data_IF_768637417735
#
_entry.id   IF_768637417735
#
_cell.length_a   1.000
_cell.length_b   1.000
_cell.length_c   1.000
_cell.angle_alpha   90.00
_cell.angle_beta   90.00
_cell.angle_gamma   90.00
#
_symmetry.space_group_name_H-M   'P 1'
#
loop_
_entity.id
_entity.type
_entity.pdbx_description
1 polymer ?
#
# COMPACT_ATOMS: atom_id res chain seq x y z
N UNK A 1 17.49 16.76 -9.96
CA UNK A 1 16.60 16.20 -8.89
C UNK A 1 16.55 14.86 -8.30
N UNK A 2 16.66 15.04 -6.64
CA UNK A 2 16.65 13.45 -6.24
C UNK A 2 15.10 12.92 -6.51
N UNK A 3 15.26 11.08 -6.49
CA UNK A 3 13.91 11.35 -6.95
C UNK A 3 13.91 9.51 -5.96
N UNK A 4 12.46 10.02 -4.98
CA UNK A 4 12.78 9.26 -3.77
C UNK A 4 11.45 8.15 -4.46
N UNK A 5 11.23 6.59 -4.10
CA UNK A 5 10.08 5.97 -3.97
C UNK A 5 9.99 5.71 -2.74
N UNK A 6 7.96 6.21 -2.60
CA UNK A 6 6.93 5.86 -1.40
C UNK A 6 6.05 5.02 -1.97
N UNK A 7 6.34 3.95 -1.26
CA UNK A 7 5.25 3.07 -0.56
C UNK A 7 3.90 3.35 -0.06
N UNK A 8 2.87 3.61 -0.42
CA UNK A 8 1.48 3.67 0.64
C UNK A 8 0.78 2.65 0.80
N UNK A 9 0.77 1.58 2.22
CA UNK A 9 0.00 0.56 2.36
C UNK A 9 -1.05 0.86 2.81
N UNK A 10 -2.26 0.46 2.21
CA UNK A 10 -3.27 0.73 3.36
C UNK A 10 -4.83 -0.30 2.91
N UNK A 11 -5.24 -0.51 3.42
CA UNK A 11 -6.33 -1.48 4.21
C UNK A 11 -7.75 -1.33 4.54
N UNK A 12 -8.64 -2.03 3.71
CA UNK A 12 -10.17 -1.37 3.62
C UNK A 12 -11.21 -2.29 3.86
N UNK A 13 -10.90 -2.98 2.81
CA UNK A 13 -11.97 -4.08 2.43
C UNK A 13 -12.81 -3.14 1.49
N UNK A 14 -14.33 -2.84 1.95
CA UNK A 14 -15.27 -2.52 1.55
C UNK A 14 -15.25 -1.16 1.72
N UNK A 15 -14.57 -0.39 2.78
CA UNK A 15 -14.45 0.73 3.19
C UNK A 15 -12.80 1.88 2.53
N UNK A 16 -13.37 3.02 2.39
CA UNK A 16 -12.49 3.74 1.77
C UNK A 16 -11.57 4.47 2.91
N UNK A 17 -12.11 4.78 4.40
CA UNK A 17 -11.27 5.89 4.99
C UNK A 17 -10.24 5.85 5.25
N UNK A 18 -9.38 4.54 5.31
CA UNK A 18 -7.74 4.72 5.29
C UNK A 18 -7.05 4.74 4.09
N UNK A 19 -7.83 4.72 2.87
CA UNK A 19 -7.35 4.95 1.15
C UNK A 19 -7.08 6.38 1.22
N UNK A 20 -8.45 6.84 1.49
CA UNK A 20 -8.50 8.59 0.76
C UNK A 20 -7.75 9.22 2.20
N UNK A 21 -7.43 8.62 3.49
CA UNK A 21 -6.33 9.39 4.27
C UNK A 21 -4.82 9.50 4.06
N UNK A 22 -4.48 7.95 3.50
CA UNK A 22 -3.36 7.84 2.35
C UNK A 22 -3.24 8.62 1.60
N UNK A 23 -4.31 8.85 0.88
CA UNK A 23 -4.06 9.69 -1.17
C UNK A 23 -3.86 10.94 -0.58
N UNK A 24 -4.78 11.73 0.44
CA UNK A 24 -4.14 13.26 1.22
C UNK A 24 -3.27 12.96 2.00
N UNK A 25 -2.01 12.53 2.84
CA UNK A 25 -0.78 12.35 2.81
C UNK A 25 0.09 12.37 1.31
N UNK A 26 0.05 11.21 0.63
CA UNK A 26 0.49 11.63 -0.42
C UNK A 26 0.06 12.61 -1.84
N UNK A 27 -0.79 13.62 -1.48
CA UNK A 27 -0.68 14.55 -2.61
C UNK A 27 0.15 15.61 -1.41
N UNK A 28 -0.23 16.03 -0.12
CA UNK A 28 0.65 17.15 0.59
C UNK A 28 2.11 16.03 0.39
N UNK A 29 2.79 15.05 0.79
CA UNK A 29 4.19 14.85 0.28
C UNK A 29 4.39 15.21 -0.67
N UNK A 30 3.82 14.79 -1.83
CA UNK A 30 4.43 15.48 -3.34
C UNK A 30 4.62 16.77 -3.33
N UNK A 31 3.82 17.67 -3.14
CA UNK A 31 4.17 18.79 -3.02
C UNK A 31 4.73 19.64 -2.15
N UNK A 32 5.57 18.96 -1.04
CA UNK A 32 6.59 19.71 0.14
C UNK A 32 7.53 19.04 -0.66
N UNK A 33 7.63 17.74 -1.25
CA UNK A 33 9.37 17.41 -1.67
C UNK A 33 9.18 18.27 -3.24
N UNK A 34 8.65 18.40 -4.03
CA UNK A 34 8.27 19.32 -4.89
C UNK A 34 9.16 20.21 -4.45
N UNK A 35 8.62 21.31 -3.74
CA UNK A 35 9.13 22.48 -2.88
C UNK A 35 10.94 22.27 -2.60
N UNK A 36 10.81 21.24 -2.20
CA UNK A 36 12.24 21.15 -1.61
C UNK A 36 13.29 20.12 -2.75
N UNK A 37 12.83 20.25 -4.01
CA UNK A 37 13.63 19.94 -5.27
C UNK A 37 14.20 18.40 -5.22
N UNK A 38 12.66 17.84 -4.44
CA UNK A 38 12.57 16.01 -4.67
C UNK A 38 11.68 15.59 -5.34
N UNK A 39 11.76 14.56 -6.11
CA UNK A 39 10.98 13.82 -6.78
C UNK A 39 9.87 13.29 -6.44
N UNK A 40 8.80 12.64 -5.86
CA UNK A 40 8.31 11.52 -4.89
C UNK A 40 7.64 10.86 -6.47
N UNK A 41 8.11 9.22 -5.87
CA UNK A 41 7.70 8.36 -7.30
C UNK A 41 7.17 7.73 -5.66
N UNK A 42 5.18 7.46 -6.87
CA UNK A 42 4.29 7.35 -5.32
C UNK A 42 4.00 5.74 -6.16
N UNK A 43 3.53 5.14 -5.20
CA UNK A 43 2.90 3.87 -5.61
C UNK A 43 1.67 3.43 -4.17
N UNK A 44 0.39 3.03 -4.42
CA UNK A 44 -0.46 2.87 -3.19
C UNK A 44 -0.29 0.73 -3.63
N UNK A 45 -0.40 0.45 -2.64
CA UNK A 45 -0.61 -0.86 -1.86
C UNK A 45 -1.69 -0.97 -1.19
N UNK A 46 -2.83 -1.63 -1.99
CA UNK A 46 -4.07 -2.04 -0.98
C UNK A 46 -5.19 -3.05 -1.64
N UNK A 47 -5.77 -3.71 -0.40
CA UNK A 47 -6.98 -3.76 -0.74
C UNK A 47 -8.25 -3.03 -0.48
N UNK A 48 -8.17 -2.14 -0.49
CA UNK A 48 -9.63 -0.96 -0.77
C UNK A 48 -10.30 -1.49 -1.94
N UNK A 49 -11.75 -1.87 -2.17
CA UNK A 49 -12.35 -1.94 -3.22
C UNK A 49 -12.32 -0.59 -4.08
N UNK A 50 -12.40 0.79 -3.60
CA UNK A 50 -12.48 1.53 -3.65
C UNK A 50 -10.76 2.35 -4.40
N UNK A 51 -9.90 0.87 -4.83
CA UNK A 51 -8.67 1.49 -5.46
C UNK A 51 -8.56 2.31 -6.46
N UNK A 52 -9.32 2.63 -7.49
CA UNK A 52 -10.20 3.43 -8.36
C UNK A 52 -9.84 5.15 -7.86
N UNK A 53 -9.90 5.34 -6.30
CA UNK A 53 -9.70 6.42 -5.77
C UNK A 53 -7.81 7.23 -6.11
N UNK A 54 -6.90 6.34 -6.30
CA UNK A 54 -5.87 6.67 -6.04
C UNK A 54 -5.47 6.82 -7.86
N UNK A 55 -6.56 6.30 -9.12
CA UNK A 55 -5.93 6.76 -10.42
C UNK A 55 -6.74 8.04 -10.51
N UNK A 56 -7.55 8.58 -9.67
CA UNK A 56 -8.06 10.07 -9.57
C UNK A 56 -6.75 11.04 -9.30
N UNK A 57 -6.03 10.88 -8.60
CA UNK A 57 -5.13 11.73 -7.59
C UNK A 57 -3.60 11.32 -8.78
N UNK A 58 -3.83 10.40 -9.70
CA UNK A 58 -2.69 10.33 -10.66
C UNK A 58 -1.68 9.64 -10.02
N UNK A 59 -2.24 8.85 -9.18
CA UNK A 59 -1.12 7.63 -8.29
C UNK A 59 -1.50 5.96 -8.69
N UNK A 60 -0.30 5.25 -9.07
CA UNK A 60 -0.54 3.74 -9.66
C UNK A 60 -0.93 3.15 -8.27
N UNK A 61 -2.23 2.12 -8.18
CA UNK A 61 -2.35 1.08 -7.32
C UNK A 61 -2.27 -0.30 -7.55
N UNK A 62 -1.42 -1.09 -6.77
CA UNK A 62 -1.67 -2.74 -6.90
C UNK A 62 -2.82 -3.05 -6.13
N UNK A 63 -3.55 -3.81 -6.16
CA UNK A 63 -4.72 -4.01 -5.31
C UNK A 63 -4.56 -5.63 -5.23
N UNK A 64 -4.71 -5.88 -3.99
CA UNK A 64 -5.38 -7.58 -3.73
C UNK A 64 -6.69 -7.55 -3.16
N UNK A 65 -7.44 -8.61 -3.39
CA UNK A 65 -8.75 -9.22 -2.90
C UNK A 65 -8.44 -8.92 -1.02
N UNK A 66 -9.64 -8.35 -0.64
CA UNK A 66 -9.61 -8.16 0.62
C UNK A 66 -10.21 -9.52 1.28
N UNK A 67 -9.63 -9.23 2.73
CA UNK A 67 -10.80 -10.80 3.87
C UNK A 67 -11.52 -10.78 3.58
N UNK A 68 -12.98 -9.93 3.32
CA UNK A 68 -14.47 -9.65 3.03
C UNK A 68 -14.42 -10.05 1.54
N UNK A 69 -13.59 -9.91 0.57
CA UNK A 69 -13.96 -10.36 -0.52
C UNK A 69 -13.76 -12.02 -0.99
N UNK A 70 -12.35 -12.74 -0.08
CA UNK A 70 -12.41 -13.65 -0.26
C UNK A 70 -13.38 -14.62 0.40
N UNK A 71 -13.87 -14.11 1.76
CA UNK A 71 -15.00 -14.87 2.33
C UNK A 71 -15.91 -14.51 1.79
N UNK A 72 -16.42 -13.41 1.11
CA UNK A 72 -17.84 -13.71 0.12
C UNK A 72 -17.11 -14.41 -0.68
N UNK A 73 -16.57 -15.01 -1.52
CA UNK A 73 -16.19 -15.65 -2.45
C UNK A 73 -15.73 -17.78 -1.73
N UNK A 74 -16.50 -17.61 -0.67
CA UNK A 74 -16.43 -18.85 -0.15
C UNK A 74 -14.62 -19.48 -0.25
N UNK A 75 -13.68 -18.92 -0.11
CA UNK A 75 -12.20 -19.16 -0.32
C UNK A 75 -11.80 -19.11 0.99
N UNK A 76 -10.84 -20.50 1.04
CA UNK A 76 -10.45 -20.82 2.51
C UNK A 76 -9.39 -19.58 3.06
N UNK A 77 -9.62 -19.30 4.48
CA UNK A 77 -8.54 -18.08 5.11
C UNK A 77 -7.03 -18.53 5.21
N UNK A 78 -6.97 -19.46 5.36
CA UNK A 78 -5.40 -19.52 5.80
C UNK A 78 -4.73 -19.70 4.76
N UNK A 79 -5.27 -20.37 3.37
CA UNK A 79 -4.36 -20.54 1.92
C UNK A 79 -4.54 -19.09 1.38
N UNK A 80 -5.83 -18.00 2.00
CA UNK A 80 -5.21 -16.74 0.97
C UNK A 80 -4.51 -15.87 1.74
N UNK A 81 -4.40 -16.19 3.28
CA UNK A 81 -3.25 -15.56 4.20
C UNK A 81 -1.75 -15.42 3.65
N UNK A 82 -1.55 -16.79 3.10
CA UNK A 82 -0.35 -17.36 2.70
C UNK A 82 0.08 -16.43 1.54
N UNK A 83 -0.68 -16.65 0.70
CA UNK A 83 -0.78 -15.82 -1.02
C UNK A 83 -0.56 -14.89 -0.46
N UNK A 84 -1.63 -13.67 0.52
CA UNK A 84 -1.47 -12.07 0.78
C UNK A 84 0.15 -11.70 1.10
N UNK A 85 0.15 -12.23 2.15
CA UNK A 85 1.75 -12.70 2.48
C UNK A 85 3.07 -12.18 1.91
N UNK A 86 2.77 -13.51 0.41
CA UNK A 86 4.13 -13.62 -0.62
C UNK A 86 3.89 -12.43 -1.61
N UNK A 87 2.79 -11.99 -1.71
CA UNK A 87 2.54 -10.94 -2.94
C UNK A 87 2.62 -9.99 -2.17
N UNK A 88 2.43 -9.41 -0.80
CA UNK A 88 2.81 -7.99 -0.59
C UNK A 88 3.93 -7.85 -0.02
N UNK A 89 5.15 -9.21 0.33
CA UNK A 89 6.25 -9.11 0.67
C UNK A 89 7.29 -8.89 -0.60
N UNK A 90 6.86 -9.93 -2.14
CA UNK A 90 7.49 -9.11 -3.04
C UNK A 90 7.48 -8.44 -4.05
N UNK A 91 5.91 -7.53 -4.07
CA UNK A 91 5.62 -6.98 -4.39
C UNK A 91 6.49 -5.21 -3.59
N UNK A 92 6.71 -5.01 -2.37
CA UNK A 92 7.56 -4.23 -1.48
C UNK A 92 9.22 -4.14 -1.94
N UNK A 93 9.55 -5.79 -1.90
CA UNK A 93 11.33 -6.31 -2.26
C UNK A 93 11.04 -5.88 -3.65
N UNK A 94 10.18 -5.87 -4.79
CA UNK A 94 10.33 -5.25 -5.94
C UNK A 94 10.00 -3.56 -6.25
N UNK A 95 9.16 -2.95 -5.71
CA UNK A 95 9.46 -1.64 -5.78
C UNK A 95 10.39 -0.96 -5.09
N UNK A 96 11.14 -1.70 -4.34
CA UNK A 96 12.14 -1.13 -3.22
C UNK A 96 11.87 0.52 -2.70
N UNK A 97 11.01 0.39 -1.69
CA UNK A 97 10.76 1.91 -1.34
C UNK A 97 11.64 2.39 -0.56
N UNK A 98 12.04 4.08 -0.57
CA UNK A 98 13.00 4.90 0.26
C UNK A 98 11.66 5.34 1.59
N UNK A 99 10.63 4.73 1.78
CA UNK A 99 9.56 5.10 2.54
C UNK A 99 8.43 4.30 2.38
N UNK A 100 8.45 3.36 3.22
CA UNK A 100 6.79 2.62 3.18
C UNK A 100 5.58 3.49 4.11
N UNK A 101 4.82 3.77 3.65
CA UNK A 101 3.94 4.60 4.61
C UNK A 101 2.71 3.74 4.77
N UNK A 102 2.44 3.50 6.02
CA UNK A 102 1.80 2.32 6.83
C UNK A 102 0.86 2.71 7.54
N UNK A 103 -0.43 2.20 7.13
CA UNK A 103 -1.49 2.54 8.08
C UNK A 103 -1.92 1.76 9.22
N UNK A 104 -3.06 1.50 10.14
CA UNK A 104 -2.94 1.32 11.42
C UNK A 104 -2.69 -0.01 11.69
N UNK A 105 -2.12 -0.85 10.76
CA UNK A 105 -1.27 -1.94 11.06
C UNK A 105 0.31 -2.05 11.18
N UNK A 106 0.69 -2.03 11.93
CA UNK A 106 1.95 -1.59 11.60
C UNK A 106 3.10 -3.09 11.55
N UNK A 107 2.42 -4.42 12.25
CA UNK A 107 2.27 -5.84 11.21
C UNK A 107 1.66 -5.81 10.24
N UNK A 108 1.41 -4.92 9.12
CA UNK A 108 0.44 -5.43 8.15
C UNK A 108 -1.51 -6.22 8.52
N UNK A 109 -2.14 -6.21 7.93
CA UNK A 109 -3.49 -6.76 8.03
C UNK A 109 -2.61 -8.42 8.28
N UNK A 110 -2.34 -8.93 7.57
CA UNK A 110 -1.95 -10.14 7.15
C UNK A 110 -0.31 -10.72 8.16
N UNK A 111 0.28 -9.74 8.88
CA UNK A 111 1.06 -10.43 9.68
C UNK A 111 2.50 -10.18 8.64
N UNK A 112 2.67 -9.45 7.98
CA UNK A 112 3.55 -9.53 6.60
C UNK A 112 4.94 -8.27 6.69
N UNK A 113 4.40 -7.53 7.47
CA UNK A 113 5.26 -5.85 6.84
C UNK A 113 6.21 -6.26 8.31
N UNK A 114 5.95 -6.78 9.11
CA UNK A 114 7.74 -7.36 10.33
C UNK A 114 8.69 -7.78 9.17
N UNK A 115 8.67 -8.32 8.49
CA UNK A 115 9.25 -9.21 7.35
C UNK A 115 10.06 -8.16 6.31
N UNK A 116 9.64 -7.50 5.63
CA UNK A 116 9.25 -6.11 4.63
C UNK A 116 10.29 -5.24 5.71
N UNK A 117 10.20 -4.79 6.95
CA UNK A 117 11.07 -3.92 7.23
C UNK A 117 12.37 -4.81 7.39
N UNK A 118 12.67 -5.61 7.27
CA UNK A 118 14.42 -6.56 6.92
C UNK A 118 14.85 -6.56 6.13
N UNK A 119 13.36 -6.16 4.63
CA UNK A 119 14.56 -5.41 3.40
C UNK A 119 14.70 -3.95 3.31
N UNK A 120 14.49 -3.51 4.54
CA UNK A 120 15.36 -1.67 4.77
C UNK A 120 16.43 -1.72 5.06
N UNK A 121 17.47 -1.11 3.87
CA UNK A 121 18.94 -1.28 4.22
C UNK A 121 18.94 0.07 4.65
#
# INVERSE_FOLDING_TARGET
>A
MKRKVVVSYAINGRGMGHLTRQLALLRWMRRIAGAAGTKLEVWVLTSSEADTLARREGVPSLKIPSKSMMRDAGLEPARYLAVARSWVLQTIAGLQPDLLLVDTFPGGTFGELAAALELAR
#
